data_IF_225030462290
#
_entry.id   IF_225030462290
#
_cell.length_a   1.000
_cell.length_b   1.000
_cell.length_c   1.000
_cell.angle_alpha   90.00
_cell.angle_beta   90.00
_cell.angle_gamma   90.00
#
_symmetry.space_group_name_H-M   'P 1'
#
loop_
_entity.id
_entity.type
_entity.pdbx_description
1 polymer ?
#
# COMPACT_ATOMS: atom_id res chain seq x y z
N UNK A 1 -24.07 15.30 25.22
CA UNK A 1 -22.76 16.04 24.22
C UNK A 1 -22.05 14.98 23.72
N UNK A 2 -21.43 14.64 24.83
CA UNK A 2 -19.86 13.26 24.37
C UNK A 2 -20.85 11.97 24.14
N UNK A 3 -21.99 11.75 25.02
CA UNK A 3 -22.69 10.55 25.23
C UNK A 3 -23.32 10.35 23.55
N UNK A 4 -23.97 11.79 23.21
CA UNK A 4 -24.79 11.32 22.04
C UNK A 4 -23.88 11.18 21.04
N UNK A 5 -22.33 11.79 21.29
CA UNK A 5 -21.87 11.23 19.90
C UNK A 5 -21.29 10.14 20.01
N UNK A 6 -20.48 9.19 21.09
CA UNK A 6 -20.60 7.95 20.88
C UNK A 6 -21.77 7.29 20.71
N UNK A 7 -22.95 7.16 21.24
CA UNK A 7 -23.48 6.31 20.98
C UNK A 7 -23.91 6.75 19.21
N UNK A 8 -24.32 7.43 18.63
CA UNK A 8 -24.15 8.01 16.91
C UNK A 8 -23.24 7.32 16.67
N UNK A 9 -21.76 7.10 17.06
CA UNK A 9 -20.76 6.17 16.17
C UNK A 9 -20.73 4.72 16.44
N UNK A 10 -21.65 4.40 17.72
CA UNK A 10 -21.90 2.99 18.15
C UNK A 10 -22.74 2.15 17.82
N UNK A 11 -23.93 3.01 16.57
CA UNK A 11 -25.10 2.61 16.24
C UNK A 11 -24.63 1.29 15.06
N UNK A 12 -25.73 0.14 15.36
CA UNK A 12 -25.67 -1.18 14.67
C UNK A 12 -24.59 -2.17 15.46
N UNK A 13 -23.38 -1.56 16.43
CA UNK A 13 -22.90 -2.57 17.31
C UNK A 13 -23.76 -3.63 18.38
N UNK A 14 -23.41 -4.71 18.44
CA UNK A 14 -23.68 -5.91 18.59
C UNK A 14 -23.87 -5.66 20.32
N UNK A 15 -25.12 -6.32 20.64
CA UNK A 15 -25.37 -6.26 22.37
C UNK A 15 -25.27 -4.67 23.00
N UNK A 16 -25.37 -4.65 23.71
CA UNK A 16 -25.27 -3.34 24.59
C UNK A 16 -24.19 -2.45 24.49
N UNK A 17 -22.95 -2.98 23.47
CA UNK A 17 -22.47 -1.25 22.92
C UNK A 17 -22.82 -0.87 22.14
N UNK A 18 -24.20 -0.92 21.42
CA UNK A 18 -24.87 0.24 21.11
C UNK A 18 -25.92 1.27 22.23
N UNK A 19 -25.92 0.59 23.30
CA UNK A 19 -26.73 0.96 24.52
C UNK A 19 -26.20 1.49 25.76
N UNK A 20 -25.32 0.62 26.62
CA UNK A 20 -24.50 0.73 27.44
C UNK A 20 -23.37 1.88 27.17
N UNK A 21 -23.21 3.35 27.69
CA UNK A 21 -22.73 4.02 27.65
C UNK A 21 -21.25 3.52 27.78
N UNK A 22 -20.90 3.36 29.22
CA UNK A 22 -19.66 2.70 29.43
C UNK A 22 -18.62 1.33 28.04
N UNK A 23 -19.50 0.58 27.59
CA UNK A 23 -19.27 -0.36 26.97
C UNK A 23 -19.24 0.64 25.13
N UNK A 24 -20.18 1.04 24.65
CA UNK A 24 -20.36 1.79 23.98
C UNK A 24 -19.13 2.77 23.41
N UNK A 25 -18.30 3.59 24.84
CA UNK A 25 -17.21 4.51 25.13
C UNK A 25 -15.95 3.78 24.45
N UNK A 26 -15.86 2.00 25.65
CA UNK A 26 -14.99 1.44 25.18
C UNK A 26 -14.68 0.63 23.18
N UNK A 27 -15.97 0.08 22.79
CA UNK A 27 -16.40 -0.40 21.72
C UNK A 27 -15.92 0.85 20.76
N UNK A 28 -16.23 1.83 20.50
CA UNK A 28 -15.73 3.26 19.79
C UNK A 28 -14.41 3.51 19.39
N UNK A 29 -13.88 3.37 20.94
CA UNK A 29 -12.43 3.50 20.80
C UNK A 29 -11.16 2.63 20.66
N UNK A 30 -11.93 1.70 20.56
CA UNK A 30 -11.26 0.16 19.79
C UNK A 30 -11.70 0.63 18.36
N UNK A 31 -12.46 0.48 17.91
CA UNK A 31 -12.95 1.17 16.42
C UNK A 31 -12.10 1.79 15.48
N UNK A 32 -12.12 3.02 16.91
CA UNK A 32 -11.26 4.04 16.01
C UNK A 32 -9.50 4.07 15.71
N UNK A 33 -9.35 3.01 16.82
CA UNK A 33 -7.68 2.62 17.01
C UNK A 33 -7.81 1.45 15.78
N UNK A 34 -8.38 0.94 15.28
CA UNK A 34 -8.60 -0.07 14.35
C UNK A 34 -8.48 0.38 13.17
N UNK A 35 -8.91 1.26 12.65
CA UNK A 35 -9.36 2.35 11.95
C UNK A 35 -8.23 2.83 11.38
N UNK A 36 -7.34 3.29 12.46
CA UNK A 36 -6.09 4.05 12.26
C UNK A 36 -5.32 3.05 11.63
N UNK A 37 -5.17 1.99 12.45
CA UNK A 37 -4.57 1.03 12.11
C UNK A 37 -4.23 0.51 11.07
N UNK A 38 -5.47 -0.04 10.67
CA UNK A 38 -6.37 -0.43 9.11
C UNK A 38 -5.39 0.61 8.10
N UNK A 39 -5.28 1.93 8.44
CA UNK A 39 -5.14 2.82 6.98
C UNK A 39 -3.48 3.05 7.13
N UNK A 40 -3.01 2.86 8.21
CA UNK A 40 -1.34 2.63 7.95
C UNK A 40 -0.93 1.12 7.25
N UNK A 41 -1.68 0.70 7.73
CA UNK A 41 -1.60 -1.07 6.79
C UNK A 41 -1.67 -1.02 5.87
N UNK A 42 -2.67 -0.86 5.16
CA UNK A 42 -3.26 0.03 3.43
C UNK A 42 -1.93 0.54 2.44
N UNK A 43 -1.20 1.57 3.30
CA UNK A 43 -0.24 1.78 2.52
C UNK A 43 0.88 0.91 2.45
N UNK A 44 1.13 -0.01 3.90
CA UNK A 44 1.82 -0.78 3.27
C UNK A 44 1.54 -2.41 2.35
N UNK A 45 0.63 -2.79 2.43
CA UNK A 45 -0.35 -3.67 1.54
C UNK A 45 0.18 -3.00 0.06
N UNK A 46 -0.22 -1.83 -0.38
CA UNK A 46 0.10 -1.24 -1.66
C UNK A 46 1.65 -1.47 -2.04
N UNK A 47 2.13 -0.64 -1.25
CA UNK A 47 3.32 -1.15 -1.50
C UNK A 47 3.99 -1.99 -1.95
N UNK A 48 3.20 -3.09 -1.21
CA UNK A 48 4.03 -4.68 -1.01
C UNK A 48 3.22 -5.47 -2.74
N UNK A 49 1.89 -4.60 -3.18
CA UNK A 49 1.73 -5.55 -4.22
C UNK A 49 2.29 -4.15 -5.54
N UNK A 50 2.66 -3.28 -5.08
CA UNK A 50 3.62 -2.55 -6.49
C UNK A 50 5.01 -3.35 -6.52
N UNK A 51 5.61 -3.57 -5.58
CA UNK A 51 6.71 -4.61 -5.83
C UNK A 51 6.33 -5.71 -6.43
N UNK A 52 5.35 -6.56 -5.88
CA UNK A 52 5.49 -7.88 -6.67
C UNK A 52 5.46 -7.51 -8.01
N UNK A 53 5.04 -6.56 -8.43
CA UNK A 53 4.33 -6.08 -9.85
C UNK A 53 5.40 -5.90 -11.05
N UNK A 54 6.23 -4.87 -10.19
CA UNK A 54 7.71 -4.70 -10.72
C UNK A 54 8.65 -5.90 -10.39
N UNK A 55 8.84 -6.83 -9.53
CA UNK A 55 9.33 -7.71 -9.02
C UNK A 55 9.01 -8.29 -10.67
N UNK A 56 7.65 -8.90 -10.90
CA UNK A 56 7.53 -9.89 -11.90
C UNK A 56 7.95 -9.26 -13.29
N UNK A 57 7.47 -8.35 -13.52
CA UNK A 57 7.77 -7.65 -14.51
C UNK A 57 9.35 -7.67 -15.23
N UNK A 58 10.43 -7.44 -13.90
CA UNK A 58 12.01 -7.51 -14.07
C UNK A 58 12.39 -8.74 -14.18
N UNK A 59 11.58 -9.40 -13.49
CA UNK A 59 12.16 -11.31 -13.82
C UNK A 59 11.85 -11.87 -15.59
N UNK A 60 11.07 -11.07 -16.01
CA UNK A 60 10.16 -11.24 -17.63
C UNK A 60 11.42 -10.99 -18.55
N UNK A 61 11.78 -9.75 -17.74
CA UNK A 61 12.97 -9.10 -18.62
C UNK A 61 14.51 -9.42 -18.33
N UNK A 62 14.78 -10.41 -17.51
CA UNK A 62 15.78 -10.97 -16.92
C UNK A 62 16.84 -10.27 -15.85
N UNK A 63 15.49 -9.26 -14.83
CA UNK A 63 16.39 -8.79 -14.18
C UNK A 63 15.60 -8.99 -12.86
N UNK A 64 16.48 -9.26 -11.35
CA UNK A 64 15.85 -9.30 -10.35
C UNK A 64 15.21 -8.00 -9.83
N UNK A 65 14.37 -7.66 -9.02
CA UNK A 65 14.05 -6.59 -8.76
C UNK A 65 15.07 -5.34 -8.25
N UNK A 66 15.87 -5.84 -6.91
CA UNK A 66 16.84 -5.41 -6.39
C UNK A 66 17.98 -4.70 -7.60
N UNK A 67 18.33 -5.49 -8.70
CA UNK A 67 18.82 -5.02 -9.74
C UNK A 67 18.62 -4.09 -10.35
N UNK A 68 17.31 -4.36 -10.70
CA UNK A 68 16.41 -3.24 -11.57
C UNK A 68 16.36 -1.70 -10.87
N UNK A 69 15.94 -1.90 -9.76
CA UNK A 69 15.73 -0.61 -8.95
C UNK A 69 17.29 0.21 -8.89
N UNK A 70 17.95 -0.93 -7.97
CA UNK A 70 19.79 -0.22 -8.31
C UNK A 70 19.90 0.39 -9.94
N UNK A 71 19.87 -0.14 -10.96
CA UNK A 71 19.97 0.38 -12.59
C UNK A 71 18.95 1.19 -12.40
N UNK A 72 18.01 1.99 -12.46
CA UNK A 72 17.02 3.00 -12.68
C UNK A 72 17.83 4.00 -11.82
N UNK A 73 18.36 3.66 -10.28
CA UNK A 73 18.92 4.78 -9.38
C UNK A 73 20.12 5.06 -10.15
N UNK A 74 20.91 3.94 -11.12
CA UNK A 74 22.10 4.55 -11.25
C UNK A 74 21.94 5.48 -12.83
N UNK A 75 20.82 5.07 -13.44
CA UNK A 75 20.90 5.91 -14.64
C UNK A 75 20.08 7.03 -14.45
N UNK A 76 19.80 7.37 -13.13
CA UNK A 76 19.28 8.46 -12.82
C UNK A 76 17.51 8.26 -13.18
N UNK A 77 17.16 7.56 -12.90
CA UNK A 77 15.63 7.18 -13.40
C UNK A 77 14.94 7.59 -11.97
N UNK A 78 14.25 8.65 -11.62
CA UNK A 78 13.47 8.94 -10.62
C UNK A 78 11.63 8.42 -10.13
N UNK A 79 11.52 7.71 -10.56
CA UNK A 79 10.37 7.13 -10.22
C UNK A 79 9.69 6.12 -9.03
N UNK A 80 8.77 6.25 -8.78
CA UNK A 80 8.11 6.01 -7.55
C UNK A 80 7.81 4.59 -8.05
N UNK A 81 7.43 3.55 -7.07
CA UNK A 81 7.03 2.24 -7.50
C UNK A 81 5.61 2.02 -7.42
N UNK A 82 4.55 3.09 -7.14
CA UNK A 82 3.35 3.33 -7.58
C UNK A 82 3.59 3.52 -9.40
N UNK A 83 4.21 4.52 -9.73
CA UNK A 83 4.27 4.66 -11.31
C UNK A 83 5.05 3.72 -12.03
N UNK A 84 5.97 2.76 -11.12
CA UNK A 84 6.65 2.00 -12.06
C UNK A 84 5.80 0.68 -11.98
N UNK A 85 5.04 0.41 -11.05
CA UNK A 85 3.94 -0.83 -10.97
C UNK A 85 2.94 -0.53 -12.14
N UNK A 86 2.19 0.79 -12.50
CA UNK A 86 1.31 1.04 -13.41
C UNK A 86 2.21 0.98 -14.98
N UNK A 87 3.17 1.32 -15.26
CA UNK A 87 4.64 1.11 -16.20
C UNK A 87 4.51 -0.68 -16.64
N UNK A 88 4.30 -1.18 -15.40
CA UNK A 88 4.68 -2.62 -15.31
C UNK A 88 3.62 -3.64 -16.28
N UNK A 89 2.33 -2.88 -16.76
CA UNK A 89 0.97 -2.95 -16.90
C UNK A 89 1.04 -3.18 -18.85
N UNK A 90 2.09 -2.31 -19.16
CA UNK A 90 2.86 -2.66 -20.51
C UNK A 90 3.98 -2.51 -21.14
N UNK A 91 4.00 -3.88 -21.02
CA UNK A 91 5.33 -5.17 -20.96
C UNK A 91 6.31 -4.02 -22.23
N UNK A 92 6.05 -3.52 -23.63
CA UNK A 92 6.85 -2.60 -24.30
C UNK A 92 7.21 -2.02 -23.25
N UNK A 93 7.30 -0.88 -22.90
CA UNK A 93 7.28 0.13 -21.54
C UNK A 93 8.12 -0.16 -21.19
N UNK A 94 7.86 -0.90 -20.19
CA UNK A 94 8.63 -1.60 -18.82
C UNK A 94 9.70 -2.49 -19.45
N UNK A 95 9.88 -2.64 -20.88
CA UNK A 95 10.93 -3.71 -21.32
C UNK A 95 12.34 -2.19 -21.69
N UNK A 96 11.54 -1.28 -22.13
CA UNK A 96 12.69 0.02 -22.60
C UNK A 96 12.97 0.34 -21.26
N UNK A 97 12.14 0.40 -20.00
CA UNK A 97 13.23 0.87 -18.63
C UNK A 97 14.19 -0.33 -18.24
N UNK A 98 13.54 -1.57 -18.13
CA UNK A 98 14.55 -2.79 -18.15
C UNK A 98 16.03 -2.66 -18.91
N UNK A 99 15.91 -2.18 -20.13
CA UNK A 99 17.07 -2.44 -21.06
C UNK A 99 17.63 -0.92 -20.65
N UNK A 100 17.16 0.28 -20.28
CA UNK A 100 18.28 0.94 -19.80
C UNK A 100 18.67 0.92 -18.53
N UNK A 101 18.02 -0.18 -17.25
CA UNK A 101 18.44 -0.34 -16.19
C UNK A 101 19.72 -1.21 -16.36
N UNK A 102 19.54 -2.13 -17.32
CA UNK A 102 20.87 -3.17 -17.48
C UNK A 102 22.13 -2.44 -17.84
N UNK A 103 22.06 -1.22 -19.00
CA UNK A 103 23.30 -0.47 -19.57
C UNK A 103 24.01 0.08 -18.58
N UNK A 104 22.94 0.56 -17.42
CA UNK A 104 23.07 1.58 -16.34
C UNK A 104 24.55 0.34 -15.36
N UNK A 105 24.07 -0.27 -15.11
CA UNK A 105 25.13 -1.55 -14.32
C UNK A 105 25.78 -2.70 -15.00
N UNK A 106 25.81 -2.48 -16.66
CA UNK A 106 27.11 -3.28 -17.49
C UNK A 106 28.36 -2.80 -17.21
#
# INVERSE_FOLDING_TARGET
KKRRKIFKLSKGYFGSKSRSYRIAREAVMKSLMYAYVGRKNRKRDFRQLWIARINAAARINGLSYSKFMHGLKVAGINLNRKALADIAVNAAAFAALAEKAKAAIA
#
